data_IF_845064653924
#
_entry.id   IF_845064653924
#
_cell.length_a   1.000
_cell.length_b   1.000
_cell.length_c   1.000
_cell.angle_alpha   90.00
_cell.angle_beta   90.00
_cell.angle_gamma   90.00
#
_symmetry.space_group_name_H-M   'P 1'
#
loop_
_entity.id
_entity.type
_entity.pdbx_description
1 polymer ?
#
# COMPACT_ATOMS: atom_id res chain seq x y z
N UNK A 1 1.92 -10.87 12.85
CA UNK A 1 2.16 -11.94 11.81
C UNK A 1 3.57 -12.24 11.33
N UNK A 2 3.53 -13.17 10.93
CA UNK A 2 4.58 -13.98 10.45
C UNK A 2 4.97 -13.68 9.21
N UNK A 3 6.48 -12.98 8.79
CA UNK A 3 6.94 -12.40 7.65
C UNK A 3 6.86 -13.57 6.94
N UNK A 4 6.56 -13.34 5.27
CA UNK A 4 6.05 -13.92 4.46
C UNK A 4 7.81 -14.51 3.88
N UNK A 5 8.00 -15.32 2.79
CA UNK A 5 9.35 -15.48 2.16
C UNK A 5 9.14 -15.03 0.98
N UNK A 6 8.53 -14.02 0.57
CA UNK A 6 8.09 -13.31 -0.13
C UNK A 6 9.02 -11.83 -0.21
N UNK A 7 10.08 -11.53 -0.97
CA UNK A 7 11.06 -10.58 -0.50
C UNK A 7 11.15 -9.37 -2.28
N UNK A 8 11.21 -8.55 -1.71
CA UNK A 8 11.53 -6.84 -2.68
C UNK A 8 12.69 -6.17 -2.30
N UNK A 9 13.79 -6.32 -3.00
CA UNK A 9 15.26 -5.64 -3.13
C UNK A 9 14.93 -4.63 -3.81
N UNK A 10 15.47 -3.47 -3.15
CA UNK A 10 15.20 -1.90 -3.78
C UNK A 10 16.33 -2.14 -5.13
N UNK A 11 16.86 -1.98 -5.86
CA UNK A 11 18.08 -1.70 -6.26
C UNK A 11 18.49 -0.07 -6.56
N UNK A 12 19.45 0.18 -6.60
CA UNK A 12 19.95 1.30 -6.56
C UNK A 12 19.32 2.37 -7.74
N UNK A 13 18.82 3.59 -8.15
CA UNK A 13 18.34 4.59 -8.83
C UNK A 13 17.67 3.24 -9.85
N UNK A 14 16.85 1.95 -10.09
CA UNK A 14 16.76 0.53 -11.06
C UNK A 14 15.16 0.36 -10.12
N UNK A 15 15.37 -0.47 -10.31
CA UNK A 15 13.76 -1.02 -10.14
C UNK A 15 13.64 -1.91 -8.76
N UNK A 16 12.38 -2.69 -8.76
CA UNK A 16 12.06 -3.60 -7.56
C UNK A 16 12.89 -4.85 -8.38
N UNK A 17 13.48 -5.77 -7.62
CA UNK A 17 13.35 -7.19 -7.70
C UNK A 17 12.73 -7.74 -7.07
N UNK A 18 11.70 -9.02 -7.40
CA UNK A 18 11.18 -9.68 -6.17
C UNK A 18 11.73 -11.04 -6.37
N UNK A 19 11.35 -11.80 -5.47
CA UNK A 19 12.07 -12.91 -5.40
C UNK A 19 10.78 -14.09 -4.16
N UNK A 20 11.21 -15.31 -4.26
CA UNK A 20 9.86 -16.02 -3.15
C UNK A 20 8.41 -16.14 -3.88
N UNK A 21 8.22 -16.25 -5.10
CA UNK A 21 7.49 -16.57 -5.49
C UNK A 21 5.76 -15.84 -5.45
N UNK A 22 5.67 -14.42 -5.05
CA UNK A 22 4.61 -13.68 -4.50
C UNK A 22 3.28 -13.93 -6.05
N UNK A 23 2.11 -13.75 -5.64
CA UNK A 23 1.25 -14.11 -6.57
C UNK A 23 1.36 -12.93 -7.32
N UNK A 24 1.44 -12.38 -8.79
CA UNK A 24 1.64 -11.06 -8.98
C UNK A 24 -0.12 -10.71 -10.03
N UNK A 25 -1.05 -9.78 -9.37
CA UNK A 25 -2.32 -9.82 -9.56
C UNK A 25 -2.79 -8.49 -9.82
N UNK A 26 -3.02 -7.96 -10.59
CA UNK A 26 -3.17 -6.34 -11.21
C UNK A 26 -4.70 -6.40 -10.49
N UNK A 27 -5.02 -4.98 -10.10
CA UNK A 27 -6.39 -5.01 -9.30
C UNK A 27 -6.79 -3.05 -9.90
N UNK A 28 -7.68 -3.30 -10.09
CA UNK A 28 -8.41 -1.99 -10.67
C UNK A 28 -9.35 -1.36 -8.98
N UNK A 29 -9.62 -0.05 -9.06
CA UNK A 29 -10.53 0.41 -8.19
C UNK A 29 -12.01 0.42 -8.53
N UNK A 30 -12.88 0.01 -7.68
CA UNK A 30 -13.98 -0.11 -8.67
C UNK A 30 -14.74 1.41 -7.95
N UNK A 31 -15.30 2.25 -8.45
CA UNK A 31 -15.49 3.25 -8.12
C UNK A 31 -17.13 3.54 -7.81
N UNK A 32 -17.95 4.53 -7.42
CA UNK A 32 -19.41 5.40 -7.13
C UNK A 32 -19.41 5.94 -8.32
N UNK A 33 -20.45 6.44 -8.93
CA UNK A 33 -21.29 6.94 -9.74
C UNK A 33 -20.40 8.43 -9.32
N UNK A 34 -20.25 8.76 -8.11
CA UNK A 34 -19.65 9.99 -7.54
C UNK A 34 -18.04 9.93 -7.61
N UNK A 35 -17.43 8.82 -8.17
CA UNK A 35 -15.99 9.00 -8.08
C UNK A 35 -15.18 8.19 -6.67
N UNK A 36 -16.18 7.92 -5.52
CA UNK A 36 -15.48 6.84 -4.25
C UNK A 36 -15.58 5.74 -4.60
N UNK A 37 -13.95 5.40 -3.68
CA UNK A 37 -13.32 4.11 -3.64
C UNK A 37 -14.07 3.32 -3.18
N UNK A 38 -14.90 1.96 -3.66
CA UNK A 38 -15.82 1.05 -2.70
C UNK A 38 -14.75 -0.08 -2.68
N UNK A 39 -14.47 -0.31 -3.75
CA UNK A 39 -13.30 -1.86 -3.46
C UNK A 39 -12.21 -1.92 -4.57
N UNK A 40 -11.51 -2.89 -4.69
CA UNK A 40 -10.81 -3.40 -5.75
C UNK A 40 -11.43 -4.72 -6.46
N UNK A 41 -11.44 -4.42 -7.58
CA UNK A 41 -11.53 -5.49 -8.25
C UNK A 41 -10.15 -6.28 -8.84
N UNK A 42 -10.29 -7.21 -8.53
CA UNK A 42 -9.15 -7.81 -9.16
C UNK A 42 -9.48 -8.66 -11.03
N UNK A 43 -7.79 -8.41 -11.46
CA UNK A 43 -7.49 -9.24 -12.72
C UNK A 43 -7.30 -10.34 -12.93
N UNK A 44 -6.69 -10.86 -14.41
CA UNK A 44 -6.10 -11.81 -14.09
C UNK A 44 -4.84 -11.72 -13.75
N UNK A 45 -4.18 -12.68 -12.85
CA UNK A 45 -2.97 -13.02 -12.72
C UNK A 45 -1.68 -12.76 -13.88
N UNK A 46 -0.70 -12.63 -13.74
CA UNK A 46 0.66 -12.39 -14.63
C UNK A 46 1.27 -13.75 -14.36
N UNK A 47 1.89 -14.43 -15.50
CA UNK A 47 3.07 -15.56 -15.12
C UNK A 47 3.87 -14.42 -14.81
N UNK A 48 5.44 -15.03 -14.30
CA UNK A 48 6.31 -14.58 -13.97
C UNK A 48 7.28 -15.70 -13.85
N UNK A 49 8.40 -14.95 -13.59
CA UNK A 49 9.95 -16.31 -13.50
C UNK A 49 9.88 -16.35 -11.62
N UNK A 50 10.54 -17.42 -10.90
CA UNK A 50 10.94 -17.21 -9.79
C UNK A 50 11.47 -15.64 -8.94
N UNK A 51 11.89 -15.00 -9.90
CA UNK A 51 13.06 -13.82 -9.71
C UNK A 51 12.75 -13.30 -11.37
N UNK A 52 11.60 -11.86 -10.86
CA UNK A 52 11.49 -11.05 -11.68
C UNK A 52 11.24 -9.19 -11.36
N UNK A 53 11.69 -8.32 -12.26
CA UNK A 53 11.69 -7.08 -11.83
C UNK A 53 11.10 -6.22 -12.08
N UNK A 54 10.02 -5.39 -11.30
CA UNK A 54 8.93 -4.42 -11.29
C UNK A 54 9.46 -3.15 -11.56
N UNK A 55 9.11 -2.30 -12.67
CA UNK A 55 9.18 -0.84 -12.83
C UNK A 55 9.12 -0.07 -11.81
N UNK A 56 9.55 0.78 -11.67
CA UNK A 56 10.06 2.08 -10.40
C UNK A 56 9.90 3.34 -10.88
N UNK A 57 10.43 3.34 -11.93
CA UNK A 57 10.39 4.53 -12.37
C UNK A 57 9.56 5.71 -13.06
N UNK A 58 8.23 4.55 -13.36
CA UNK A 58 7.39 4.84 -14.29
C UNK A 58 7.29 5.02 -16.08
N UNK A 59 8.72 4.63 -16.17
CA UNK A 59 8.49 5.08 -17.95
C UNK A 59 8.69 3.71 -18.54
N UNK A 60 8.33 2.60 -17.79
CA UNK A 60 8.64 1.15 -18.67
C UNK A 60 7.28 1.24 -19.59
N UNK A 61 7.67 0.77 -21.08
CA UNK A 61 6.64 0.15 -22.11
C UNK A 61 6.36 -1.15 -21.88
N UNK A 62 6.48 -2.14 -20.92
CA UNK A 62 6.46 -3.21 -20.72
C UNK A 62 5.80 -3.24 -19.11
N UNK A 63 5.21 -2.24 -18.70
CA UNK A 63 4.56 -2.28 -17.00
C UNK A 63 3.62 -3.63 -17.17
N UNK A 64 3.60 -4.56 -15.80
CA UNK A 64 4.61 -3.71 -14.34
C UNK A 64 5.80 -3.75 -14.78
N UNK A 65 6.68 -4.55 -15.27
CA UNK A 65 7.80 -5.32 -15.19
C UNK A 65 8.72 -4.00 -15.78
N UNK A 66 9.89 -4.08 -14.99
CA UNK A 66 10.96 -3.52 -15.83
C UNK A 66 11.48 -3.41 -17.28
N UNK A 67 11.85 -3.09 -17.99
CA UNK A 67 12.37 -3.28 -19.44
C UNK A 67 13.87 -2.06 -19.58
N UNK A 68 14.23 -1.34 -18.55
CA UNK A 68 15.82 -0.83 -18.07
C UNK A 68 15.91 0.88 -18.46
N UNK A 69 14.09 1.69 -19.08
CA UNK A 69 14.18 2.47 -19.06
C UNK A 69 14.75 3.59 -18.16
N UNK A 70 14.84 2.77 -16.62
CA UNK A 70 15.08 3.57 -15.57
C UNK A 70 16.95 4.20 -15.87
N UNK A 71 17.37 3.26 -16.87
CA UNK A 71 18.86 3.90 -16.58
C UNK A 71 18.82 5.47 -17.92
N UNK A 72 17.85 5.32 -19.03
CA UNK A 72 18.08 6.23 -19.96
C UNK A 72 17.25 7.57 -19.45
N UNK A 73 16.63 7.33 -18.73
CA UNK A 73 15.60 8.28 -17.99
C UNK A 73 16.45 9.11 -16.73
N UNK A 74 17.90 8.84 -16.73
CA UNK A 74 18.30 8.92 -15.19
C UNK A 74 17.75 9.01 -13.83
N UNK A 75 16.83 7.71 -13.75
CA UNK A 75 15.74 7.91 -12.42
C UNK A 75 16.39 8.46 -11.02
N UNK A 76 16.03 9.45 -10.51
CA UNK A 76 16.02 9.52 -8.96
C UNK A 76 15.49 8.77 -8.26
N UNK A 77 15.44 7.36 -7.85
CA UNK A 77 15.03 6.62 -7.28
C UNK A 77 15.53 6.73 -5.46
N UNK A 78 16.06 7.71 -5.27
CA UNK A 78 16.65 7.80 -3.77
C UNK A 78 15.41 7.95 -3.02
N UNK A 79 15.63 6.76 -1.93
CA UNK A 79 14.26 6.42 -0.42
C UNK A 79 14.14 7.27 0.43
N UNK A 80 13.48 8.01 0.57
CA UNK A 80 13.67 9.33 1.44
C UNK A 80 12.18 8.61 2.69
N UNK A 81 11.58 7.65 2.37
CA UNK A 81 10.61 7.46 3.66
C UNK A 81 11.19 7.11 4.83
N UNK A 82 10.67 7.07 5.74
CA UNK A 82 10.81 6.96 7.06
C UNK A 82 10.94 5.43 7.80
N UNK A 83 12.13 5.03 8.50
CA UNK A 83 12.55 3.42 8.79
C UNK A 83 12.24 3.54 9.91
N UNK A 84 11.55 4.39 10.81
CA UNK A 84 11.19 4.34 12.66
C UNK A 84 9.92 3.04 12.17
N UNK A 85 9.48 2.80 13.69
CA UNK A 85 7.83 1.63 13.28
C UNK A 85 6.74 2.56 13.72
N UNK A 86 5.88 1.99 12.75
CA UNK A 86 4.74 1.98 12.43
C UNK A 86 4.17 2.74 14.03
N UNK A 87 4.70 2.32 15.46
CA UNK A 87 3.81 2.50 16.59
C UNK A 87 4.93 3.65 17.08
N UNK A 88 5.58 4.01 16.88
CA UNK A 88 6.54 5.50 16.61
C UNK A 88 6.10 6.18 16.06
N UNK A 89 4.79 6.56 15.21
CA UNK A 89 5.01 7.01 14.05
C UNK A 89 3.32 7.90 14.22
N UNK A 90 2.43 6.62 14.51
CA UNK A 90 0.83 6.49 14.55
C UNK A 90 0.46 7.12 15.86
N UNK A 91 -0.45 8.16 15.25
CA UNK A 91 -1.67 8.61 15.71
C UNK A 91 -2.17 7.45 16.33
N UNK A 92 -2.97 8.23 17.96
CA UNK A 92 -4.10 7.27 18.01
C UNK A 92 -5.27 7.80 18.42
N UNK A 93 -6.22 7.81 17.96
CA UNK A 93 -7.55 8.04 18.23
C UNK A 93 -8.66 6.65 19.04
N UNK A 94 -9.01 7.05 20.32
CA UNK A 94 -9.89 6.65 20.90
C UNK A 94 -11.82 7.00 20.55
N UNK A 95 -11.98 5.57 21.09
CA UNK A 95 -13.27 5.65 21.03
C UNK A 95 -13.88 4.39 22.07
N UNK A 96 -15.37 3.97 21.88
CA UNK A 96 -15.94 2.92 23.03
C UNK A 96 -15.22 1.82 22.57
N UNK A 97 -14.48 1.41 23.22
CA UNK A 97 -13.94 -0.02 22.94
C UNK A 97 -13.16 -0.29 22.29
N UNK A 98 -12.60 0.82 21.52
CA UNK A 98 -11.62 0.98 20.24
C UNK A 98 -10.53 1.63 20.32
N UNK A 99 -9.44 1.57 19.55
CA UNK A 99 -7.97 2.75 19.35
C UNK A 99 -8.20 2.58 17.96
N UNK A 100 -8.33 3.37 16.83
CA UNK A 100 -7.92 3.64 16.02
C UNK A 100 -6.11 4.43 15.53
N UNK A 101 -5.58 3.42 15.13
CA UNK A 101 -4.01 4.36 14.79
C UNK A 101 -4.02 4.73 13.39
N UNK A 102 -3.13 5.79 13.47
CA UNK A 102 -2.96 6.51 12.06
C UNK A 102 -1.55 6.62 11.63
N UNK A 103 -0.73 5.88 10.92
CA UNK A 103 0.36 6.67 10.33
C UNK A 103 0.59 6.96 8.96
N UNK A 104 0.72 8.83 8.96
CA UNK A 104 0.21 9.43 7.75
C UNK A 104 1.64 9.25 6.44
N UNK A 105 2.42 8.60 7.26
CA UNK A 105 3.51 8.06 6.37
C UNK A 105 2.84 7.09 4.98
N UNK A 106 2.71 6.19 5.33
CA UNK A 106 2.23 5.25 5.21
C UNK A 106 0.92 5.70 3.92
N UNK A 107 -0.10 7.29 4.38
CA UNK A 107 -1.11 7.24 3.82
C UNK A 107 -0.59 7.56 2.12
N UNK A 108 -1.17 7.03 1.14
CA UNK A 108 -0.89 7.19 -0.42
C UNK A 108 -2.73 8.15 -0.84
N UNK A 109 -3.37 8.18 0.22
CA UNK A 109 -4.83 8.83 -0.24
C UNK A 109 -5.92 8.42 -1.39
N UNK A 110 -5.77 7.07 -1.07
CA UNK A 110 -6.87 6.18 -1.94
C UNK A 110 -8.15 5.87 -1.46
N UNK A 111 -8.53 6.73 -0.35
CA UNK A 111 -9.84 7.50 -0.15
C UNK A 111 -10.80 6.44 0.08
N UNK A 112 -10.39 5.23 0.62
CA UNK A 112 -11.33 4.19 1.80
C UNK A 112 -11.39 4.65 2.72
N UNK A 113 -11.51 5.48 3.43
CA UNK A 113 -11.70 5.67 4.97
C UNK A 113 -12.23 7.13 5.32
N UNK A 114 -13.14 7.72 3.76
CA UNK A 114 -14.31 9.10 3.41
C UNK A 114 -14.81 8.57 2.94
N UNK A 115 -16.29 8.97 2.93
CA UNK A 115 -17.41 8.83 1.74
C UNK A 115 -17.83 10.14 2.35
N UNK A 116 -19.10 10.80 1.47
CA UNK A 116 -19.37 11.82 1.39
C UNK A 116 -20.28 11.93 3.07
N UNK A 117 -20.65 11.08 3.66
CA UNK A 117 -21.34 10.98 4.66
C UNK A 117 -20.87 10.75 6.00
N UNK A 118 -19.75 10.12 5.51
CA UNK A 118 -19.08 9.58 6.83
C UNK A 118 -17.45 9.22 6.83
N UNK A 119 -16.66 9.57 7.54
CA UNK A 119 -15.15 9.36 7.82
C UNK A 119 -14.95 8.50 8.90
N UNK A 120 -14.02 7.44 8.67
CA UNK A 120 -13.38 6.99 9.79
C UNK A 120 -13.44 7.61 11.47
N UNK A 121 -12.98 8.93 10.90
CA UNK A 121 -13.38 9.69 12.62
C UNK A 121 -14.84 10.30 12.71
N UNK A 122 -15.39 10.31 12.22
CA UNK A 122 -16.98 10.30 12.43
C UNK A 122 -17.63 9.18 13.22
N UNK A 123 -16.99 7.80 12.73
CA UNK A 123 -17.57 6.81 12.83
C UNK A 123 -16.95 6.25 14.53
N UNK A 124 -15.78 6.61 14.67
CA UNK A 124 -14.96 6.41 16.11
C UNK A 124 -15.68 7.18 17.44
N UNK A 125 -16.58 7.93 17.52
CA UNK A 125 -17.09 9.19 18.13
C UNK A 125 -18.87 8.44 18.42
N UNK A 126 -19.25 6.96 17.73
CA UNK A 126 -20.31 6.22 17.89
C UNK A 126 -19.91 4.95 17.82
N UNK A 127 -18.96 4.30 18.68
CA UNK A 127 -18.64 2.69 18.11
C UNK A 127 -19.54 2.04 19.29
N UNK A 128 -19.98 2.47 20.26
CA UNK A 128 -20.97 1.91 21.03
C UNK A 128 -21.77 0.60 20.26
N UNK A 129 -22.05 1.09 19.62
CA UNK A 129 -23.20 0.84 18.67
C UNK A 129 -22.08 -0.76 17.63
N UNK A 130 -22.96 -1.64 17.62
CA UNK A 130 -22.09 -2.52 16.64
C UNK A 130 -22.06 -2.58 15.49
N UNK A 131 -23.30 -1.57 15.24
CA UNK A 131 -23.45 -1.76 13.32
C UNK A 131 -22.17 -0.22 13.04
N UNK A 132 -21.87 0.66 13.92
CA UNK A 132 -20.95 1.57 13.96
C UNK A 132 -19.70 1.25 13.46
N UNK A 133 -19.27 0.17 14.95
CA UNK A 133 -17.90 -0.86 14.87
C UNK A 133 -17.55 -1.37 13.84
N UNK A 134 -18.70 -2.38 12.84
CA UNK A 134 -18.80 -2.91 11.57
C UNK A 134 -18.13 -2.70 10.34
N UNK A 135 -19.14 -0.74 10.56
CA UNK A 135 -18.33 -0.22 9.10
C UNK A 135 -17.51 0.18 9.45
N UNK A 136 -16.76 0.79 10.51
CA UNK A 136 -15.29 1.08 10.78
C UNK A 136 -14.13 0.23 10.72
N UNK A 137 -14.36 -1.03 11.14
CA UNK A 137 -13.69 -2.29 10.86
C UNK A 137 -13.55 -2.36 9.31
N UNK A 138 -14.46 -2.39 8.84
CA UNK A 138 -14.51 -2.56 7.32
C UNK A 138 -14.15 -1.43 6.79
N UNK A 139 -14.39 -0.50 7.23
CA UNK A 139 -13.15 0.66 6.71
C UNK A 139 -11.67 0.60 6.84
N UNK A 140 -11.61 0.25 7.95
CA UNK A 140 -10.04 0.30 8.21
C UNK A 140 -9.42 -1.31 7.13
N UNK A 141 -10.33 -1.92 7.48
CA UNK A 141 -9.74 -2.95 6.42
C UNK A 141 -9.60 -2.95 4.84
N UNK A 142 -10.08 -1.78 4.58
CA UNK A 142 -10.14 -1.79 3.14
C UNK A 142 -9.20 -0.36 2.53
N UNK A 143 -8.33 0.14 4.19
CA UNK A 143 -7.21 0.83 3.76
C UNK A 143 -6.05 0.00 3.14
N UNK A 144 -5.72 0.55 1.67
CA UNK A 144 -4.77 -0.53 1.30
C UNK A 144 -3.31 -0.11 1.28
N UNK A 145 -2.90 1.20 2.27
CA UNK A 145 -1.74 1.58 2.36
C UNK A 145 -1.49 0.51 3.52
N UNK A 146 -2.24 0.55 4.86
CA UNK A 146 -1.97 -0.26 6.18
C UNK A 146 -1.80 1.25 7.28
N UNK A 147 -2.11 2.63 6.48
CA UNK A 147 -2.30 3.98 7.13
C UNK A 147 -3.05 3.30 8.49
N UNK A 148 -3.96 2.84 7.99
CA UNK A 148 -4.77 3.02 9.63
C UNK A 148 -4.69 1.35 9.70
N UNK A 149 -5.11 1.17 11.13
CA UNK A 149 -5.07 0.10 11.83
C UNK A 149 -6.06 0.23 12.85
N UNK A 150 -6.46 -0.72 13.61
CA UNK A 150 -7.78 -0.93 14.79
C UNK A 150 -7.43 -1.72 15.74
N UNK A 151 -7.28 -1.20 17.29
CA UNK A 151 -7.62 -2.29 18.20
C UNK A 151 -9.25 -2.34 18.74
N UNK A 152 -9.18 -3.71 19.08
CA UNK A 152 -10.52 -3.75 19.47
C UNK A 152 -10.59 -4.22 20.97
N UNK A 153 -10.99 -3.74 22.03
CA UNK A 153 -11.15 -4.27 23.02
C UNK A 153 -9.64 -5.18 23.48
N UNK A 154 -8.83 -4.09 23.27
CA UNK A 154 -7.04 -4.33 23.29
C UNK A 154 -6.63 -5.56 22.63
N UNK A 155 -7.33 -6.02 21.15
CA UNK A 155 -6.74 -6.94 20.48
C UNK A 155 -6.54 -6.15 19.23
N UNK A 156 -5.34 -6.63 18.39
CA UNK A 156 -5.50 -5.50 17.15
C UNK A 156 -6.32 -6.62 16.01
N UNK A 157 -6.88 -5.88 15.38
CA UNK A 157 -8.33 -6.62 14.30
C UNK A 157 -7.64 -6.40 12.78
N UNK A 158 -7.00 -7.15 12.12
CA UNK A 158 -6.54 -6.77 11.03
C UNK A 158 -6.91 -8.33 10.15
N UNK A 159 -7.46 -8.75 8.83
CA UNK A 159 -7.81 -10.20 8.14
C UNK A 159 -5.79 -9.92 8.17
N UNK A 160 -6.07 -11.55 7.80
CA UNK A 160 -4.92 -12.45 7.13
C UNK A 160 -5.01 -12.25 6.00
N UNK A 161 -3.93 -11.69 5.21
CA UNK A 161 -3.77 -11.41 3.51
C UNK A 161 -2.81 -12.63 2.85
N UNK A 162 -3.46 -12.69 1.34
CA UNK A 162 -2.41 -13.47 1.06
C UNK A 162 -1.06 -12.88 0.75
N UNK A 163 -0.33 -13.44 0.66
CA UNK A 163 1.42 -12.73 0.07
C UNK A 163 1.17 -12.95 -1.53
N UNK A 164 0.99 -11.58 -1.93
CA UNK A 164 0.44 -10.79 -3.16
C UNK A 164 1.27 -9.81 -3.30
N UNK A 165 1.62 -9.36 -4.37
CA UNK A 165 1.76 -8.35 -5.19
C UNK A 165 0.99 -7.57 -6.27
N UNK A 166 0.33 -6.50 -6.11
CA UNK A 166 -0.71 -6.63 -6.62
C UNK A 166 -0.57 -4.40 -7.73
N UNK A 167 -0.53 -4.38 -8.77
CA UNK A 167 -0.06 -3.32 -9.50
C UNK A 167 -1.40 -2.92 -9.55
N UNK A 168 -1.82 -2.08 -8.92
CA UNK A 168 -3.11 -0.83 -8.99
C UNK A 168 -2.90 0.10 -10.07
N UNK A 169 -4.03 -0.29 -11.14
CA UNK A 169 -4.20 0.26 -12.47
C UNK A 169 -3.24 1.89 -12.25
N UNK A 170 -2.85 2.42 -12.91
CA UNK A 170 -2.52 3.79 -13.15
C UNK A 170 -2.09 5.01 -11.62
N UNK A 171 -1.64 3.39 -11.00
CA UNK A 171 -0.98 3.54 -9.60
C UNK A 171 -0.18 2.91 -8.82
N UNK A 172 0.00 2.60 -7.48
CA UNK A 172 1.32 2.26 -6.96
C UNK A 172 1.02 0.26 -7.02
N UNK A 173 2.42 -0.17 -6.34
CA UNK A 173 2.05 -1.62 -6.57
C UNK A 173 1.45 -2.10 -5.10
N UNK A 174 0.33 -2.64 -4.47
CA UNK A 174 0.05 -2.92 -3.04
C UNK A 174 0.73 -4.14 -2.73
N UNK A 175 1.08 -4.02 -1.50
CA UNK A 175 1.66 -5.91 -0.68
C UNK A 175 0.52 -5.87 0.07
N UNK A 176 0.55 -7.14 -0.07
CA UNK A 176 -0.51 -7.91 1.34
C UNK A 176 0.25 -9.01 1.92
N UNK A 177 0.26 -9.80 3.00
CA UNK A 177 0.61 -10.93 3.78
C UNK A 177 2.20 -10.69 3.88
N UNK A 178 2.51 -9.85 4.52
CA UNK A 178 3.76 -9.31 4.95
C UNK A 178 5.58 -9.77 4.21
N UNK A 179 5.14 -9.89 2.86
CA UNK A 179 6.09 -9.21 2.07
C UNK A 179 7.08 -8.31 2.49
N UNK A 180 8.58 -8.55 2.53
CA UNK A 180 9.78 -7.98 3.00
C UNK A 180 10.10 -6.94 1.89
N UNK A 181 10.47 -5.33 2.18
CA UNK A 181 10.89 -5.27 1.34
C UNK A 181 12.44 -4.17 1.87
N UNK A 182 13.54 -4.13 1.19
CA UNK A 182 15.02 -4.22 1.77
C UNK A 182 15.15 -2.44 0.58
N UNK A 183 15.84 -1.39 1.21
CA UNK A 183 15.92 -0.12 0.53
C UNK A 183 16.82 -0.96 -0.23
N UNK A 184 17.70 0.31 -1.04
CA UNK A 184 18.84 0.47 -2.55
C UNK A 184 20.38 0.12 -0.92
N UNK A 185 20.24 1.31 0.34
CA UNK A 185 21.15 1.10 1.30
C UNK A 185 20.63 0.08 2.55
N UNK A 186 20.41 -0.80 2.34
CA UNK A 186 20.65 -2.15 2.96
C UNK A 186 19.68 -2.06 4.36
N UNK A 187 18.67 -0.96 4.19
CA UNK A 187 17.67 -0.85 5.72
C UNK A 187 16.71 -1.46 4.98
N UNK A 188 15.90 -2.37 5.94
CA UNK A 188 14.73 -3.00 5.99
C UNK A 188 13.30 -1.93 5.82
N UNK A 189 12.46 -1.74 5.62
CA UNK A 189 11.39 -1.07 5.34
C UNK A 189 10.61 -2.07 6.58
N UNK A 190 9.70 -1.42 7.55
CA UNK A 190 8.84 -2.31 8.78
C UNK A 190 8.06 -3.46 7.78
N UNK A 191 8.35 -4.82 8.55
CA UNK A 191 7.16 -5.68 7.54
C UNK A 191 5.78 -5.23 8.18
N UNK A 192 5.04 -5.30 7.39
CA UNK A 192 3.36 -5.32 7.38
C UNK A 192 2.46 -5.95 6.56
N UNK A 193 1.07 -6.05 6.90
CA UNK A 193 0.23 -6.94 6.56
C UNK A 193 -0.17 -5.93 5.05
N UNK A 194 0.35 -4.58 4.82
CA UNK A 194 -0.39 -4.18 3.45
C UNK A 194 1.18 -2.87 3.94
N UNK A 195 1.19 -2.54 2.46
CA UNK A 195 2.28 -1.32 2.08
C UNK A 195 1.82 -1.37 0.82
N UNK A 196 2.03 -0.12 0.36
CA UNK A 196 1.78 0.53 -0.97
C UNK A 196 3.72 1.46 -1.25
N UNK A 197 4.05 0.45 -2.68
CA UNK A 197 5.03 0.94 -3.34
C UNK A 197 5.01 2.14 -4.56
N UNK A 198 5.79 3.07 -4.82
CA UNK A 198 5.92 4.04 -5.72
C UNK A 198 5.91 3.06 -7.07
N UNK A 199 5.19 3.40 -8.09
CA UNK A 199 5.39 2.69 -9.44
C UNK A 199 5.45 3.97 -10.58
N UNK A 200 5.26 5.01 -10.20
CA UNK A 200 5.07 5.95 -10.93
C UNK A 200 6.53 7.33 -11.39
N UNK A 201 7.41 6.60 -10.53
CA UNK A 201 8.85 7.24 -10.16
C UNK A 201 8.78 9.13 -9.42
N UNK A 202 7.76 9.47 -9.57
CA UNK A 202 7.59 10.74 -9.12
C UNK A 202 7.28 10.76 -7.44
N UNK A 203 7.19 10.09 -6.41
CA UNK A 203 6.52 9.94 -5.15
C UNK A 203 7.90 10.95 -4.70
N UNK A 204 7.46 11.85 -3.15
CA UNK A 204 8.38 12.43 -3.17
C UNK A 204 8.50 11.48 -1.66
N UNK A 205 7.80 10.19 -0.70
CA UNK A 205 7.87 9.25 0.15
C UNK A 205 8.59 8.14 -0.41
N UNK A 206 9.22 8.16 -1.43
CA UNK A 206 10.36 6.83 -1.73
C UNK A 206 10.39 5.41 -1.15
N UNK A 207 10.77 4.26 -1.03
CA UNK A 207 9.92 3.35 -1.76
C UNK A 207 8.58 4.09 -1.62
N UNK A 208 7.37 4.46 -0.61
CA UNK A 208 6.00 4.20 -0.52
C UNK A 208 5.39 5.14 -1.78
N UNK A 209 4.45 4.82 -1.52
CA UNK A 209 3.69 5.69 -2.55
C UNK A 209 2.74 6.59 -1.63
N UNK A 210 2.99 8.09 -1.81
CA UNK A 210 2.34 9.51 -1.51
C UNK A 210 1.11 9.61 -2.12
N UNK A 211 0.78 9.25 -3.03
CA UNK A 211 -0.21 9.37 -3.94
C UNK A 211 -0.21 10.51 -5.20
N UNK A 212 1.14 11.03 -5.26
CA UNK A 212 1.76 12.05 -6.62
C UNK A 212 1.26 11.12 -8.13
N UNK A 213 1.14 10.36 -8.15
CA UNK A 213 0.85 9.68 -9.71
C UNK A 213 -0.56 10.05 -10.43
N UNK A 214 -1.23 10.55 -9.06
CA UNK A 214 -2.78 11.16 -9.87
C UNK A 214 -2.82 11.90 -10.10
N UNK A 215 -1.54 13.32 -9.58
CA UNK A 215 -1.30 14.30 -9.66
C UNK A 215 -0.38 14.71 -11.11
N UNK A 216 0.40 13.97 -11.48
CA UNK A 216 1.59 13.76 -12.58
C UNK A 216 0.29 12.91 -13.79
N UNK A 217 -0.51 12.03 -13.58
CA UNK A 217 -1.48 11.47 -14.82
C UNK A 217 -0.62 9.98 -15.15
N UNK A 218 -0.30 9.66 -13.95
CA UNK A 218 0.76 8.21 -14.45
C UNK A 218 -0.41 7.57 -14.88
N UNK A 219 -0.08 6.50 -16.11
CA UNK A 219 -0.95 5.35 -16.69
C UNK A 219 -0.04 4.20 -16.73
N UNK A 220 -0.60 3.14 -16.39
CA UNK A 220 -0.27 1.87 -16.15
C UNK A 220 -1.25 0.66 -16.36
#
# INVERSE_FOLDING_TARGET
>A
MKPSEAKIEILAHGPYEVTGDPALRPRRVVRTERGEALTYRAEKEISHSDTYYLCRCGKSEHKPFCDGSHAFELFDGTETAATNTYDERAERHEGDGVVVRVDHELCHHAAFCKYEANSYFDLIGSTGSTNTLSQLVAMIDRCPSGALAIEVNGHDVEAVLPVQISPIGDGPLLLTGGVRVTRSDGVEVEVRNRLSLCRCGASENKPLCDGTHRDIGFEA
#
